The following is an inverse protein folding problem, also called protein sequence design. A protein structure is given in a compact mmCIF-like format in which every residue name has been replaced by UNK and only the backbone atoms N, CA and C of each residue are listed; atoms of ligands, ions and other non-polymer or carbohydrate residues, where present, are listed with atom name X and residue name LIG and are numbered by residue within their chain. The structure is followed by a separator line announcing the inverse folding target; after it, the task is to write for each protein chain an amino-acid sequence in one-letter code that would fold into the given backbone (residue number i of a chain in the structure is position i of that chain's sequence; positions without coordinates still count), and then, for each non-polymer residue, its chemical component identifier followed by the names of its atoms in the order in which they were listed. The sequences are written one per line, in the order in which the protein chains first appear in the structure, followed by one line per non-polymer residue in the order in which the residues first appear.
data_IF_497735484438
#
_entry.id   IF_497735484438
#
_cell.length_a   1.000
_cell.length_b   1.000
_cell.length_c   1.000
_cell.angle_alpha   90.00
_cell.angle_beta   90.00
_cell.angle_gamma   90.00
#
_symmetry.space_group_name_H-M   'P 1'
#
loop_
_entity.id
_entity.type
_entity.pdbx_description
1 polymer ?
#
# COMPACT_ATOMS: atom_id res chain seq x y z
N UNK A 1 -15.63 -35.55 32.00
CA UNK A 1 -15.40 -33.99 32.62
C UNK A 1 -15.52 -33.11 30.80
N UNK A 2 -16.16 -31.99 31.07
CA UNK A 2 -16.76 -31.09 30.20
C UNK A 2 -15.54 -29.95 30.68
N UNK A 3 -14.82 -29.62 30.22
CA UNK A 3 -14.13 -28.64 30.19
C UNK A 3 -14.74 -27.29 29.87
N UNK A 4 -15.04 -26.44 30.61
CA UNK A 4 -15.22 -25.34 30.82
C UNK A 4 -15.74 -24.19 29.24
N UNK A 5 -15.85 -23.37 29.27
CA UNK A 5 -16.18 -22.13 27.88
C UNK A 5 -14.92 -21.21 28.12
N UNK A 6 -14.64 -21.07 29.19
CA UNK A 6 -13.20 -19.84 29.55
C UNK A 6 -11.88 -20.95 29.65
N UNK A 7 -12.10 -22.14 29.90
CA UNK A 7 -10.91 -23.00 29.59
C UNK A 7 -10.79 -23.33 28.34
N UNK A 8 -11.35 -23.10 27.24
CA UNK A 8 -11.90 -23.65 25.91
C UNK A 8 -10.82 -22.44 25.13
N UNK A 9 -11.42 -21.60 25.56
CA UNK A 9 -11.10 -20.09 24.81
C UNK A 9 -9.31 -20.08 25.25
N UNK A 10 -9.14 -20.16 26.91
CA UNK A 10 -7.45 -19.99 26.63
C UNK A 10 -6.91 -21.08 26.04
N UNK A 11 -6.99 -22.37 26.04
CA UNK A 11 -6.01 -23.47 25.32
C UNK A 11 -6.46 -22.58 23.36
N UNK A 12 -7.30 -22.61 23.12
CA UNK A 12 -7.33 -21.90 21.38
C UNK A 12 -6.72 -20.62 21.59
N UNK A 13 -6.76 -19.54 22.51
CA UNK A 13 -6.09 -18.45 22.55
C UNK A 13 -4.50 -18.66 22.73
N UNK A 14 -3.45 -19.56 23.82
CA UNK A 14 -2.86 -20.32 23.79
C UNK A 14 -1.97 -21.07 22.35
N UNK A 15 -2.96 -21.50 21.58
CA UNK A 15 -2.56 -22.23 20.44
C UNK A 15 -2.28 -21.31 19.52
N UNK A 16 -2.89 -20.32 19.65
CA UNK A 16 -2.84 -19.40 18.55
C UNK A 16 -1.34 -18.71 18.57
N UNK A 17 -1.70 -18.41 19.98
CA UNK A 17 0.04 -17.47 20.55
C UNK A 17 1.07 -18.46 19.56
N UNK A 18 1.06 -19.27 20.19
CA UNK A 18 2.36 -20.31 19.53
C UNK A 18 2.56 -20.28 18.14
N UNK A 19 1.68 -20.60 17.60
CA UNK A 19 1.10 -20.60 15.85
C UNK A 19 2.07 -19.37 15.54
N UNK A 20 1.61 -18.01 15.91
CA UNK A 20 1.65 -16.71 15.85
C UNK A 20 3.56 -16.52 15.84
N UNK A 21 4.02 -17.11 17.15
CA UNK A 21 5.84 -17.30 17.38
C UNK A 21 6.34 -18.08 16.36
N UNK A 22 5.94 -19.26 15.49
CA UNK A 22 6.67 -19.84 14.43
C UNK A 22 6.73 -18.91 13.13
N UNK A 23 5.71 -17.93 13.05
CA UNK A 23 5.77 -17.27 12.05
C UNK A 23 6.86 -16.92 11.71
N UNK A 24 6.92 -16.80 10.29
CA UNK A 24 8.33 -16.24 9.45
C UNK A 24 7.97 -14.82 9.23
N UNK A 25 9.15 -13.33 9.00
CA UNK A 25 9.11 -12.40 8.53
C UNK A 25 8.75 -12.31 7.00
N UNK A 26 7.48 -11.45 6.27
CA UNK A 26 6.66 -11.54 5.47
C UNK A 26 7.96 -11.28 3.67
N UNK A 27 8.25 -11.41 2.89
CA UNK A 27 9.40 -11.43 2.07
C UNK A 27 9.02 -10.20 1.59
N UNK A 28 8.09 -9.18 1.96
CA UNK A 28 8.02 -7.33 1.87
C UNK A 28 8.12 -6.61 2.94
N UNK A 29 8.94 -7.37 4.44
CA UNK A 29 8.87 -6.73 5.41
C UNK A 29 9.81 -5.36 5.24
N UNK A 30 10.69 -5.16 5.08
CA UNK A 30 11.52 -4.33 4.14
C UNK A 30 11.02 -3.22 3.90
N UNK A 31 10.07 -3.38 3.13
CA UNK A 31 9.31 -1.96 2.47
C UNK A 31 8.07 -1.28 3.21
N UNK A 32 8.19 -2.16 3.99
CA UNK A 32 7.07 -1.08 5.17
C UNK A 32 7.66 -0.35 6.39
N UNK A 33 9.05 0.27 5.99
CA UNK A 33 9.80 1.21 6.66
C UNK A 33 9.33 2.25 6.64
N UNK A 34 8.60 2.70 5.54
CA UNK A 34 8.18 4.33 4.83
C UNK A 34 7.13 4.71 5.48
N UNK A 35 7.91 5.48 6.27
CA UNK A 35 6.84 6.67 7.27
C UNK A 35 5.66 7.58 6.36
N UNK A 36 4.69 6.71 5.78
CA UNK A 36 3.76 7.62 4.95
C UNK A 36 2.78 6.50 4.40
N UNK A 37 1.89 6.95 3.49
CA UNK A 37 1.07 6.14 2.46
C UNK A 37 1.76 5.27 1.65
N UNK A 38 1.31 3.88 1.55
CA UNK A 38 1.85 2.62 1.01
C UNK A 38 0.20 2.05 0.41
N UNK A 39 0.41 1.93 -0.72
CA UNK A 39 -0.93 1.38 -1.14
C UNK A 39 -0.98 -0.44 -1.43
N UNK A 40 -1.72 -0.87 -0.70
CA UNK A 40 -1.89 -2.05 -1.05
C UNK A 40 -3.37 -2.60 -1.53
N UNK A 41 -3.08 -3.42 -2.60
CA UNK A 41 -4.20 -4.18 -3.66
C UNK A 41 -4.62 -5.80 -3.24
N UNK A 42 -5.36 -5.96 -3.06
CA UNK A 42 -5.12 -7.53 -2.67
C UNK A 42 -6.44 -7.96 -3.20
N UNK A 43 -6.13 -9.13 -3.86
CA UNK A 43 -7.15 -9.99 -4.90
C UNK A 43 -7.80 -10.92 -4.47
N UNK A 44 -9.31 -10.87 -4.57
CA UNK A 44 -10.09 -11.51 -3.83
C UNK A 44 -10.86 -12.67 -4.78
N UNK A 45 -10.92 -12.82 -6.29
CA UNK A 45 -10.92 -13.88 -6.79
C UNK A 45 -10.71 -15.30 -6.27
N UNK A 46 -11.81 -16.10 -6.86
CA UNK A 46 -11.64 -17.33 -6.20
C UNK A 46 -10.41 -18.38 -6.56
N UNK A 47 -9.85 -19.07 -5.70
CA UNK A 47 -8.51 -19.48 -5.17
C UNK A 47 -7.43 -18.45 -5.81
N UNK A 48 -7.32 -17.22 -5.44
CA UNK A 48 -6.27 -16.52 -5.63
C UNK A 48 -5.81 -16.03 -3.59
N UNK A 49 -6.87 -16.71 -2.65
CA UNK A 49 -6.21 -16.75 -1.68
C UNK A 49 -6.06 -18.27 -1.15
N UNK A 50 -5.62 -18.39 0.22
CA UNK A 50 -5.30 -19.55 0.62
C UNK A 50 -5.56 -19.47 2.33
N UNK A 51 -6.25 -20.34 2.68
CA UNK A 51 -6.66 -20.21 4.45
C UNK A 51 -5.34 -21.14 4.87
N UNK A 52 -4.31 -20.30 6.24
CA UNK A 52 -2.76 -21.01 6.36
C UNK A 52 -3.33 -21.33 8.06
N UNK A 53 -4.59 -21.32 8.22
CA UNK A 53 -4.82 -21.05 10.07
C UNK A 53 -5.41 -20.10 10.30
N UNK A 54 -4.27 -19.52 11.32
CA UNK A 54 -4.29 -17.81 11.35
C UNK A 54 -3.81 -16.71 10.43
N UNK A 55 -3.90 -16.79 9.50
CA UNK A 55 -3.69 -16.11 8.12
C UNK A 55 -4.16 -16.51 6.88
N UNK A 56 -4.11 -15.88 6.09
CA UNK A 56 -4.53 -15.77 4.48
C UNK A 56 -3.87 -15.61 3.73
N UNK A 57 -2.27 -16.26 2.64
CA UNK A 57 -1.75 -16.35 1.79
C UNK A 57 -2.63 -15.36 1.12
N UNK A 58 -2.81 -14.19 0.32
CA UNK A 58 -3.57 -13.80 -0.54
C UNK A 58 -2.28 -12.96 -1.80
N UNK A 59 -3.21 -13.20 -3.03
CA UNK A 59 -2.00 -13.13 -4.14
C UNK A 59 -2.44 -11.00 -4.30
N UNK A 60 -1.37 -10.13 -4.52
CA UNK A 60 -1.53 -8.66 -4.08
C UNK A 60 -0.56 -7.75 -4.41
N UNK A 61 -0.29 -6.63 -4.41
CA UNK A 61 0.46 -5.64 -4.96
C UNK A 61 0.60 -4.58 -3.36
N UNK A 62 2.14 -4.64 -3.40
CA UNK A 62 2.54 -3.36 -2.62
C UNK A 62 2.73 -2.25 -3.44
N UNK A 63 2.27 -1.21 -3.25
CA UNK A 63 3.06 0.07 -4.42
C UNK A 63 3.50 1.28 -3.19
N UNK A 64 4.71 2.02 -3.27
CA UNK A 64 5.43 3.09 -2.62
C UNK A 64 4.87 3.76 -3.36
N UNK A 65 5.27 5.08 -2.50
CA UNK A 65 5.20 6.50 -3.52
C UNK A 65 6.54 6.64 -4.75
N UNK A 66 5.97 7.50 -5.73
CA UNK A 66 7.28 8.02 -6.41
C UNK A 66 7.72 9.16 -5.51
N UNK A 67 9.39 8.59 -5.30
CA UNK A 67 10.13 9.85 -4.82
C UNK A 67 11.32 10.45 -5.80
N UNK A 68 11.08 11.63 -5.43
CA UNK A 68 12.42 12.67 -5.86
C UNK A 68 13.39 12.56 -4.90
N UNK A 69 14.79 12.59 -5.18
CA UNK A 69 15.60 13.14 -4.44
C UNK A 69 16.29 14.85 -3.92
N UNK A 70 16.68 15.27 -3.09
CA UNK A 70 17.25 16.69 -3.12
C UNK A 70 17.83 17.04 -4.11
N UNK A 71 18.76 16.05 -4.62
CA UNK A 71 19.67 16.25 -5.84
C UNK A 71 18.55 16.62 -6.83
N UNK A 72 17.71 15.87 -7.38
CA UNK A 72 17.06 15.60 -8.79
C UNK A 72 15.82 16.85 -8.60
N UNK A 73 15.53 17.06 -7.58
CA UNK A 73 14.62 18.26 -7.50
C UNK A 73 15.39 19.49 -7.64
N UNK A 74 16.13 19.80 -6.95
CA UNK A 74 17.22 20.98 -7.46
C UNK A 74 17.68 20.93 -8.87
N UNK A 75 18.20 20.06 -9.19
CA UNK A 75 18.44 20.04 -10.93
C UNK A 75 17.30 20.43 -11.77
N UNK A 76 15.90 19.62 -11.49
CA UNK A 76 14.78 20.18 -11.98
C UNK A 76 14.03 21.66 -11.76
N UNK A 77 14.13 21.88 -10.43
CA UNK A 77 13.26 23.03 -10.06
C UNK A 77 13.86 24.11 -9.70
N UNK A 78 15.38 23.93 -9.88
CA UNK A 78 16.18 25.20 -9.58
C UNK A 78 17.23 25.74 -10.50
N UNK A 79 17.45 24.36 -11.35
CA UNK A 79 18.60 25.00 -12.57
C UNK A 79 17.71 24.56 -13.83
N UNK A 80 16.42 24.41 -14.10
CA UNK A 80 15.92 23.95 -15.27
C UNK A 80 16.24 22.29 -15.99
N UNK A 81 16.99 22.14 -15.13
CA UNK A 81 17.24 20.39 -15.52
C UNK A 81 16.23 19.57 -16.11
N UNK A 82 16.67 18.30 -16.30
CA UNK A 82 16.25 17.09 -16.46
C UNK A 82 16.72 15.89 -15.34
N UNK A 83 15.48 14.92 -14.88
CA UNK A 83 16.23 13.81 -13.60
C UNK A 83 15.07 12.81 -14.43
N UNK A 84 16.11 11.41 -14.10
CA UNK A 84 15.42 10.18 -14.44
C UNK A 84 14.67 9.86 -13.24
N UNK A 85 13.17 9.53 -12.85
CA UNK A 85 12.91 8.78 -11.80
C UNK A 85 12.37 7.70 -12.26
N UNK A 86 12.02 7.11 -10.87
CA UNK A 86 11.56 5.33 -11.13
C UNK A 86 10.52 5.27 -10.92
N UNK A 87 9.70 4.79 -11.56
CA UNK A 87 8.02 4.96 -11.13
C UNK A 87 7.49 3.07 -11.19
N UNK A 88 8.47 2.47 -11.35
CA UNK A 88 8.46 1.04 -10.98
C UNK A 88 9.56 0.34 -10.48
N UNK A 89 9.65 -0.07 -9.56
CA UNK A 89 10.71 -0.44 -8.69
C UNK A 89 11.03 -1.96 -8.86
N UNK A 90 9.91 -3.15 -9.46
CA UNK A 90 9.97 -4.27 -10.00
C UNK A 90 10.79 -4.39 -11.59
N UNK A 91 10.57 -3.69 -12.11
CA UNK A 91 10.96 -3.26 -13.64
C UNK A 91 11.80 -2.40 -14.08
N UNK A 92 12.10 -1.57 -13.06
CA UNK A 92 13.57 -0.29 -13.06
C UNK A 92 12.42 0.94 -14.34
N UNK A 93 11.28 0.86 -14.56
CA UNK A 93 10.85 1.46 -15.55
C UNK A 93 11.25 2.78 -14.83
N UNK A 94 11.46 4.31 -15.45
CA UNK A 94 11.90 5.36 -15.23
C UNK A 94 10.72 6.33 -16.00
N UNK A 95 10.92 7.27 -15.65
CA UNK A 95 10.30 8.78 -16.37
C UNK A 95 11.31 9.83 -16.24
N UNK A 96 11.26 10.48 -17.11
CA UNK A 96 11.91 11.60 -17.44
C UNK A 96 10.81 13.28 -16.47
N UNK A 97 11.90 13.35 -15.50
CA UNK A 97 10.83 14.15 -14.86
C UNK A 97 11.34 16.11 -15.33
N UNK A 98 10.77 17.01 -15.24
CA UNK A 98 10.98 18.40 -16.24
C UNK A 98 10.15 19.42 -15.44
N UNK A 99 10.51 20.71 -15.30
CA UNK A 99 9.83 21.91 -14.33
C UNK A 99 8.46 21.96 -15.66
N UNK A 100 7.64 21.88 -14.55
CA UNK A 100 6.15 22.43 -15.50
C UNK A 100 6.02 23.38 -16.27
N UNK A 101 5.48 23.17 -17.84
CA UNK A 101 5.37 24.23 -18.73
C UNK A 101 3.82 24.59 -17.91
N UNK A 102 3.03 24.07 -16.78
CA UNK A 102 1.89 24.47 -16.53
C UNK A 102 1.68 24.65 -15.49
N UNK A 103 2.37 24.90 -14.02
CA UNK A 103 2.26 25.09 -12.59
C UNK A 103 0.54 25.22 -12.08
N UNK A 104 0.04 25.43 -13.04
CA UNK A 104 -1.85 25.44 -12.64
C UNK A 104 -2.48 23.61 -12.51
N UNK A 105 -1.60 22.87 -12.99
CA UNK A 105 -1.30 21.36 -13.33
C UNK A 105 -0.47 21.19 -11.92
N UNK A 106 0.31 21.28 -12.17
CA UNK A 106 1.67 20.96 -11.18
C UNK A 106 2.63 21.51 -11.03
N UNK A 107 3.82 21.61 -10.51
CA UNK A 107 5.12 21.77 -10.30
C UNK A 107 6.10 21.39 -11.27
N UNK A 108 5.97 19.88 -11.24
CA UNK A 108 6.82 19.14 -12.38
C UNK A 108 5.81 18.40 -13.49
N UNK A 109 6.25 18.03 -14.22
CA UNK A 109 5.59 17.12 -15.06
C UNK A 109 6.55 15.74 -15.47
N UNK A 110 6.36 14.39 -15.86
CA UNK A 110 6.76 13.37 -16.10
C UNK A 110 6.12 12.81 -17.02
N UNK A 111 7.49 12.34 -18.06
CA UNK A 111 7.09 12.11 -19.54
C UNK A 111 7.57 10.81 -19.71
N UNK A 112 7.06 9.46 -19.88
CA UNK A 112 7.19 8.25 -19.74
C UNK A 112 5.77 7.35 -20.63
N UNK A 113 6.37 5.80 -21.15
CA UNK A 113 6.30 5.14 -22.19
C UNK A 113 4.65 4.68 -21.07
N UNK A 114 4.01 4.33 -21.21
CA UNK A 114 2.07 3.39 -20.82
C UNK A 114 1.66 2.89 -21.98
N UNK A 115 1.67 1.65 -21.79
CA UNK A 115 0.62 0.83 -23.31
C UNK A 115 1.29 1.09 -24.46
N UNK A 116 2.33 1.51 -24.15
CA UNK A 116 3.47 1.63 -26.14
C UNK A 116 3.25 3.17 -26.59
N UNK A 117 2.75 3.75 -25.43
CA UNK A 117 2.66 5.31 -25.74
C UNK A 117 3.21 6.55 -25.24
N UNK A 118 3.60 7.40 -25.60
CA UNK A 118 4.46 8.28 -24.75
C UNK A 118 3.56 9.35 -23.73
N UNK A 119 3.21 9.41 -22.68
CA UNK A 119 2.32 10.10 -21.98
C UNK A 119 3.19 11.30 -21.35
N UNK A 120 2.86 12.75 -21.03
CA UNK A 120 2.90 13.74 -20.11
C UNK A 120 1.78 13.63 -19.06
N UNK A 121 1.99 13.78 -18.00
CA UNK A 121 1.60 13.77 -16.97
C UNK A 121 2.45 14.32 -15.70
N UNK A 122 1.37 15.76 -14.65
CA UNK A 122 2.07 16.67 -14.05
C UNK A 122 1.31 16.28 -12.63
N UNK A 123 2.03 16.83 -11.61
CA UNK A 123 2.35 16.36 -10.63
C UNK A 123 2.68 17.67 -9.57
N UNK A 124 2.49 17.51 -8.27
CA UNK A 124 2.87 18.62 -7.07
C UNK A 124 3.89 17.72 -6.38
N UNK A 125 4.56 18.71 -5.72
CA UNK A 125 5.38 17.99 -4.63
C UNK A 125 5.50 17.88 -3.58
N UNK A 126 5.30 16.83 -2.31
CA UNK A 126 5.34 17.31 -0.72
C UNK A 126 6.65 17.03 -0.79
N UNK A 127 7.25 17.62 0.31
CA UNK A 127 8.45 17.02 0.96
C UNK A 127 8.16 16.28 2.57
N UNK A 128 8.67 14.98 2.13
CA UNK A 128 8.80 14.60 3.72
C UNK A 128 9.98 14.71 4.56
N UNK A 129 9.78 15.48 5.41
CA UNK A 129 11.56 15.79 6.30
C UNK A 129 11.64 14.04 6.94
N UNK A 130 11.09 12.95 7.16
CA UNK A 130 11.58 11.60 8.06
C UNK A 130 12.40 10.80 6.98
N UNK A 131 11.70 11.32 5.74
CA UNK A 131 12.31 10.41 4.37
C UNK A 131 13.37 10.98 3.82
N UNK A 132 13.68 12.38 4.01
CA UNK A 132 14.39 13.20 3.01
C UNK A 132 14.33 12.68 1.72
N UNK A 133 13.00 13.14 1.42
CA UNK A 133 12.69 12.95 -0.13
C UNK A 133 11.34 13.23 -0.30
N UNK A 134 11.30 13.57 -1.73
CA UNK A 134 9.61 14.53 -2.00
C UNK A 134 8.68 13.47 -2.64
N UNK A 135 7.34 13.30 -2.70
CA UNK A 135 6.70 12.50 -3.04
C UNK A 135 6.07 13.13 -4.14
N UNK A 136 5.38 12.95 -4.84
CA UNK A 136 4.84 13.06 -6.26
C UNK A 136 3.34 12.46 -5.82
N UNK A 137 2.59 13.99 -6.04
CA UNK A 137 0.28 13.65 -5.99
C UNK A 137 0.18 14.33 -7.24
N UNK A 138 -1.29 14.24 -7.33
CA UNK A 138 -2.13 14.68 -8.74
C UNK A 138 -3.19 14.86 -7.90
N UNK A 139 -4.37 15.66 -8.62
CA UNK A 139 -5.82 15.83 -8.27
C UNK A 139 -6.68 15.13 -6.81
N UNK A 140 -6.47 16.40 -6.34
CA UNK A 140 -7.12 16.02 -4.88
C UNK A 140 -6.43 15.82 -3.77
N UNK A 141 -5.06 15.77 -3.84
CA UNK A 141 -3.79 15.10 -3.01
C UNK A 141 -3.75 13.34 -3.29
N UNK A 142 -3.94 13.03 -4.43
CA UNK A 142 -3.98 11.44 -4.74
C UNK A 142 -2.51 11.18 -4.90
N UNK A 143 -2.02 10.42 -3.50
CA UNK A 143 -0.39 10.37 -4.04
C UNK A 143 0.06 9.55 -5.37
N UNK A 144 0.73 9.60 -6.51
CA UNK A 144 1.15 8.73 -7.07
C UNK A 144 1.94 7.92 -6.97
N UNK A 145 1.65 6.51 -6.84
CA UNK A 145 2.53 5.05 -6.43
C UNK A 145 3.47 4.44 -7.42
N UNK A 146 3.83 3.70 -7.44
CA UNK A 146 5.01 2.95 -8.24
C UNK A 146 4.95 1.48 -7.53
N UNK A 147 4.53 0.50 -8.53
CA UNK A 147 4.55 -0.89 -8.11
C UNK A 147 6.61 -1.36 -7.21
N UNK A 148 6.29 -1.97 -6.28
CA UNK A 148 7.36 -2.17 -5.32
C UNK A 148 7.54 -3.93 -4.70
N UNK A 149 6.37 -4.31 -4.58
CA UNK A 149 5.84 -6.24 -4.57
C UNK A 149 4.92 -6.34 -5.44
N UNK A 150 4.92 -7.07 -6.12
CA UNK A 150 3.56 -8.23 -6.86
C UNK A 150 3.86 -9.43 -5.92
N UNK A 151 3.18 -10.56 -5.73
CA UNK A 151 2.96 -11.59 -5.28
C UNK A 151 2.24 -11.81 -4.02
N UNK A 152 2.54 -12.98 -3.05
CA UNK A 152 1.90 -13.35 -1.82
C UNK A 152 1.64 -12.49 -0.92
N UNK A 153 0.97 -11.57 -0.12
CA UNK A 153 0.60 -10.92 0.67
C UNK A 153 0.21 -11.40 1.96
N UNK A 154 0.51 -11.42 3.45
CA UNK A 154 0.11 -12.26 4.45
C UNK A 154 -1.37 -11.20 5.35
N UNK A 155 -2.53 -12.12 5.46
CA UNK A 155 -3.37 -11.17 6.19
C UNK A 155 -3.96 -12.30 7.30
N UNK A 156 -3.72 -11.64 8.17
CA UNK A 156 -4.20 -11.86 9.77
C UNK A 156 -5.49 -12.24 9.98
N UNK A 157 -6.15 -13.60 10.46
CA UNK A 157 -7.68 -13.57 10.15
C UNK A 157 -7.88 -12.34 11.15
N UNK A 158 -9.30 -11.75 10.88
CA UNK A 158 -9.82 -10.57 11.74
C UNK A 158 -9.36 -9.32 11.03
N UNK A 159 -8.33 -9.70 9.96
CA UNK A 159 -8.23 -7.99 9.55
C UNK A 159 -8.82 -7.94 8.96
N UNK A 160 -8.93 -6.07 8.81
CA UNK A 160 -10.51 -5.10 7.78
C UNK A 160 -10.22 -4.09 7.11
N UNK A 161 -10.69 -4.07 6.13
CA UNK A 161 -10.93 -2.98 5.02
C UNK A 161 -11.60 -1.85 5.75
N UNK A 162 -11.56 -0.85 6.14
CA UNK A 162 -12.16 0.30 6.60
C UNK A 162 -12.05 1.86 6.11
N UNK A 163 -13.02 2.22 5.41
CA UNK A 163 -12.85 3.58 4.72
C UNK A 163 -12.96 4.36 6.17
N UNK A 164 -12.06 5.47 6.11
CA UNK A 164 -11.81 6.48 7.26
C UNK A 164 -13.45 7.34 7.63
N UNK A 165 -13.45 7.81 6.41
CA UNK A 165 -15.12 8.55 6.28
C UNK A 165 -16.30 7.85 7.06
N UNK A 166 -16.25 6.70 6.26
CA UNK A 166 -17.23 5.52 5.95
C UNK A 166 -17.85 5.65 8.07
N UNK A 167 -16.56 5.28 8.69
CA UNK A 167 -16.33 4.82 10.46
C UNK A 167 -16.87 6.12 11.38
N UNK A 168 -16.84 7.41 10.79
CA UNK A 168 -16.95 8.43 11.46
C UNK A 168 -18.77 8.87 11.14
N UNK A 169 -19.23 8.82 9.83
CA UNK A 169 -20.26 9.15 9.65
C UNK A 169 -21.40 8.20 9.35
N UNK A 170 -21.39 6.88 9.49
CA UNK A 170 -22.30 5.74 8.88
C UNK A 170 -21.59 4.34 9.48
N UNK A 171 -22.21 3.85 10.89
CA UNK A 171 -22.54 2.38 10.77
C UNK A 171 -22.47 1.37 10.10
N UNK A 172 -22.64 1.59 8.74
CA UNK A 172 -23.25 0.88 7.30
C UNK A 172 -22.18 0.73 6.49
N UNK A 173 -20.75 1.93 7.31
CA UNK A 173 -19.54 1.78 6.11
C UNK A 173 -18.87 1.62 7.28
N UNK A 174 -18.47 1.40 7.69
CA UNK A 174 -17.64 1.13 9.34
C UNK A 174 -16.54 0.36 9.12
N UNK A 175 -16.35 -0.40 7.94
CA UNK A 175 -15.45 -1.30 6.98
C UNK A 175 -15.75 -2.94 7.44
N UNK A 176 -15.21 -3.75 5.99
CA UNK A 176 -15.79 -5.32 6.58
C UNK A 176 -14.25 -5.85 6.80
N UNK A 177 -14.56 -7.14 7.31
CA UNK A 177 -12.86 -8.11 7.50
C UNK A 177 -12.52 -9.15 6.15
N UNK A 178 -11.67 -9.12 5.75
CA UNK A 178 -10.92 -9.60 4.90
C UNK A 178 -10.70 -10.83 4.75
N UNK A 179 -12.48 -11.74 4.38
CA UNK A 179 -12.49 -13.23 4.61
C UNK A 179 -11.99 -13.75 3.35
N UNK A 180 -12.34 -13.62 1.76
CA UNK A 180 -11.25 -14.11 0.45
C UNK A 180 -12.68 -15.04 0.48
N UNK A 181 -13.71 -15.09 0.89
CA UNK A 181 -14.31 -16.45 0.62
C UNK A 181 -16.16 -16.03 -0.46
N UNK A 182 -16.30 -14.64 -0.14
CA UNK A 182 -17.35 -13.76 -0.52
C UNK A 182 -17.05 -13.39 -1.97
N UNK A 183 -17.49 -13.98 -2.83
CA UNK A 183 -17.54 -14.31 -4.50
C UNK A 183 -17.74 -12.72 -4.92
N UNK A 184 -18.96 -12.08 -4.31
CA UNK A 184 -19.16 -10.26 -4.84
C UNK A 184 -18.32 -9.04 -4.41
N UNK A 185 -17.02 -10.10 -3.72
CA UNK A 185 -15.81 -9.24 -3.30
C UNK A 185 -14.83 -9.84 -4.61
N UNK A 186 -14.08 -8.51 -5.10
CA UNK A 186 -13.08 -8.47 -6.40
C UNK A 186 -11.82 -8.21 -5.56
N UNK A 187 -11.82 -7.29 -4.47
CA UNK A 187 -10.15 -7.10 -4.56
C UNK A 187 -10.64 -6.01 -2.95
N UNK A 188 -9.80 -6.34 -1.84
CA UNK A 188 -9.38 -5.15 -1.02
C UNK A 188 -8.07 -4.36 -1.08
N UNK A 189 -8.25 -3.08 -1.08
CA UNK A 189 -7.43 -1.60 -1.43
C UNK A 189 -7.45 -0.58 0.08
N UNK A 190 -6.17 -0.29 0.39
CA UNK A 190 -6.02 0.71 0.86
C UNK A 190 -4.45 1.62 0.43
N UNK A 191 -4.59 3.06 1.14
CA UNK A 191 -3.12 3.43 1.33
C UNK A 191 -2.50 3.72 2.79
N UNK A 192 -3.17 3.30 3.42
CA UNK A 192 -2.60 2.97 4.99
C UNK A 192 -2.74 2.07 5.11
N UNK A 193 -2.15 1.17 5.10
CA UNK A 193 -2.14 -0.17 5.72
C UNK A 193 -1.47 -0.44 7.34
N UNK A 194 -2.13 -1.31 8.31
CA UNK A 194 -1.22 -1.79 9.34
C UNK A 194 -0.79 -3.16 9.63
N UNK A 195 0.22 -3.32 9.60
CA UNK A 195 1.04 -4.57 9.52
C UNK A 195 1.30 -4.30 10.57
N UNK A 196 2.01 -5.76 11.14
CA UNK A 196 2.28 -6.31 12.79
C UNK A 196 4.12 -6.15 12.12
N UNK A 197 4.79 -6.98 13.46
CA UNK A 197 6.16 -6.44 13.21
C UNK A 197 7.31 -7.51 12.36
N UNK A 198 6.10 -8.68 12.22
CA UNK A 198 6.34 -9.92 10.74
C UNK A 198 5.84 -9.57 9.58
N UNK A 199 4.90 -8.14 9.37
CA UNK A 199 4.91 -8.13 8.00
C UNK A 199 3.52 -8.57 7.49
N UNK A 200 2.38 -8.57 8.69
CA UNK A 200 1.59 -9.72 8.26
C UNK A 200 0.28 -8.32 8.76
N UNK A 201 -0.45 -8.43 7.56
CA UNK A 201 -1.56 -7.08 7.39
C UNK A 201 -2.45 -7.47 8.44
N UNK A 202 -2.95 -6.62 9.27
CA UNK A 202 -4.10 -6.64 10.18
C UNK A 202 -5.06 -5.45 9.89
N UNK A 203 -4.87 -4.12 8.95
CA UNK A 203 -6.21 -3.70 8.85
C UNK A 203 -5.75 -2.57 7.19
N UNK A 204 -6.67 -2.35 6.31
CA UNK A 204 -6.06 -1.04 5.26
C UNK A 204 -7.68 -0.16 5.56
N UNK A 205 -6.76 1.13 5.63
CA UNK A 205 -7.22 1.96 5.94
C UNK A 205 -7.10 2.74 4.65
N UNK A 206 -8.65 3.51 3.98
CA UNK A 206 -8.80 4.48 3.00
C UNK A 206 -8.50 5.77 3.35
N UNK A 207 -7.17 6.28 3.53
CA UNK A 207 -6.94 8.11 3.33
C UNK A 207 -7.33 9.15 2.40
N UNK A 208 -8.01 9.20 1.67
CA UNK A 208 -8.35 10.14 0.38
C UNK A 208 -9.93 10.61 0.75
N UNK A 209 -9.52 12.26 0.09
CA UNK A 209 -10.96 13.52 0.31
C UNK A 209 -12.17 12.93 0.33
#
# INVERSE_FOLDING_TARGET
MLETEEELDEEEHEKTRNAYETLTEAPYLSLLDWKGEILVELFSNPGLAKDMGIYYESQGRISLPVTVTPADYETVMKESGEAEICINDQTGQTALMKYSDNYKKGDCMLLYEQEGEMVTSYFFLSYSADANLYTLWRDSADTFFKPAYEGTIFVLKGATEEFLYGAIFSEEDAGREMTFDDPDIFSYMGNSPVFDEKGYLKALYYIGD
#
